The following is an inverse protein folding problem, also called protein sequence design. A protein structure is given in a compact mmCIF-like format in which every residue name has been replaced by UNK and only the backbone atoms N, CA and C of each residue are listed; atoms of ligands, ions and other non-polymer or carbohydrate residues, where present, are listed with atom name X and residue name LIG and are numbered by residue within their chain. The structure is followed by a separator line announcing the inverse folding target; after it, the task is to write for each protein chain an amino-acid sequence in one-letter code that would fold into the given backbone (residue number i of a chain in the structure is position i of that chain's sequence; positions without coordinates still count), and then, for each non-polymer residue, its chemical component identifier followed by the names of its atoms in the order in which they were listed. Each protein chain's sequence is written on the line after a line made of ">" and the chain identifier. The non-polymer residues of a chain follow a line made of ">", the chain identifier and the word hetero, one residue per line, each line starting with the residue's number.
data_IF_971294016853
#
_entry.id   IF_971294016853
#
_cell.length_a   1.000
_cell.length_b   1.000
_cell.length_c   1.000
_cell.angle_alpha   90.00
_cell.angle_beta   90.00
_cell.angle_gamma   90.00
#
_symmetry.space_group_name_H-M   'P 1'
#
loop_
_entity.id
_entity.type
_entity.pdbx_description
1 polymer ?
#
# COMPACT_ATOMS: atom_id res chain seq x y z
N UNK A 1 -12.33 4.57 -19.98
CA UNK A 1 -12.87 5.31 -18.65
C UNK A 1 -11.91 4.90 -17.02
N UNK A 2 -11.98 3.53 -16.96
CA UNK A 2 -12.02 3.16 -15.42
C UNK A 2 -10.30 4.25 -15.35
N UNK A 3 -9.27 3.53 -16.09
CA UNK A 3 -7.88 4.78 -15.65
C UNK A 3 -8.00 5.61 -15.60
N UNK A 4 -9.05 6.95 -16.45
CA UNK A 4 -9.47 7.87 -15.92
C UNK A 4 -10.08 8.69 -14.42
N UNK A 5 -10.32 7.20 -13.68
CA UNK A 5 -11.61 7.30 -12.58
C UNK A 5 -10.14 6.79 -11.53
N UNK A 6 -9.49 5.83 -11.89
CA UNK A 6 -7.97 5.86 -11.39
C UNK A 6 -7.31 7.30 -11.10
N UNK A 7 -7.01 7.73 -12.18
CA UNK A 7 -5.87 9.19 -12.38
C UNK A 7 -6.36 10.10 -11.56
N UNK A 8 -7.78 10.40 -11.82
CA UNK A 8 -8.39 11.47 -11.18
C UNK A 8 -8.97 11.29 -9.85
N UNK A 9 -9.29 10.02 -9.49
CA UNK A 9 -9.33 9.56 -7.77
C UNK A 9 -8.37 9.86 -7.18
N UNK A 10 -7.20 9.56 -7.90
CA UNK A 10 -5.42 9.62 -6.92
C UNK A 10 -5.27 11.05 -6.64
N UNK A 11 -5.76 11.79 -7.80
CA UNK A 11 -5.14 13.35 -7.32
C UNK A 11 -5.94 13.85 -6.42
N UNK A 12 -7.37 13.76 -6.18
CA UNK A 12 -8.28 13.96 -5.11
C UNK A 12 -8.08 13.26 -4.23
N UNK A 13 -7.55 12.29 -3.84
CA UNK A 13 -7.58 11.34 -2.60
C UNK A 13 -6.02 12.04 -2.19
N UNK A 14 -5.18 12.30 -2.67
CA UNK A 14 -4.08 12.91 -2.49
C UNK A 14 -3.85 13.83 -1.99
N UNK A 15 -4.95 15.19 -2.42
CA UNK A 15 -5.32 16.48 -2.17
C UNK A 15 -5.80 16.41 -0.66
N UNK A 16 -7.15 15.33 -0.98
CA UNK A 16 -8.14 15.67 0.09
C UNK A 16 -8.51 14.69 1.47
N UNK A 17 -7.64 13.45 0.92
CA UNK A 17 -8.15 12.08 1.48
C UNK A 17 -9.34 11.27 1.07
N UNK A 18 -9.46 10.13 1.46
CA UNK A 18 -10.72 9.38 1.27
C UNK A 18 -11.97 9.78 2.39
N UNK A 19 -11.99 10.29 3.52
CA UNK A 19 -13.05 11.21 3.91
C UNK A 19 -13.69 11.86 3.20
N UNK A 20 -12.89 13.28 2.95
CA UNK A 20 -13.34 14.67 2.33
C UNK A 20 -13.74 14.01 1.02
N UNK A 21 -13.34 13.66 0.08
CA UNK A 21 -13.09 12.82 -1.33
C UNK A 21 -14.50 12.36 -1.88
N UNK A 22 -15.54 12.94 -2.71
CA UNK A 22 -17.15 12.20 -2.60
C UNK A 22 -16.68 11.83 -4.50
N UNK A 23 -17.91 10.77 -4.44
CA UNK A 23 -18.16 10.25 -6.18
C UNK A 23 -18.51 10.97 -6.55
N UNK A 24 -19.37 12.38 -6.63
CA UNK A 24 -19.31 13.34 -7.11
C UNK A 24 -18.43 14.41 -8.07
N UNK A 25 -17.45 14.54 -6.75
CA UNK A 25 -16.05 15.57 -6.88
C UNK A 25 -15.47 14.45 -8.12
N UNK A 26 -15.12 13.04 -8.10
CA UNK A 26 -14.43 12.10 -9.30
C UNK A 26 -15.11 12.23 -9.97
N UNK A 27 -16.29 11.93 -10.36
CA UNK A 27 -17.20 12.23 -11.40
C UNK A 27 -17.04 13.41 -12.89
N UNK A 28 -16.81 14.26 -11.71
CA UNK A 28 -16.78 15.82 -12.26
C UNK A 28 -15.36 15.86 -12.76
N UNK A 29 -14.62 15.88 -12.14
CA UNK A 29 -13.13 15.87 -12.42
C UNK A 29 -12.97 14.84 -13.16
N UNK A 30 -13.60 13.64 -14.10
CA UNK A 30 -13.36 12.96 -15.35
C UNK A 30 -14.55 13.18 -16.10
N UNK A 31 -15.52 13.98 -15.93
CA UNK A 31 -16.10 14.22 -16.86
C UNK A 31 -17.50 13.83 -17.37
N UNK A 32 -17.53 12.44 -16.35
CA UNK A 32 -18.83 11.57 -16.56
C UNK A 32 -19.83 11.35 -15.79
N UNK A 33 -21.00 11.12 -16.01
CA UNK A 33 -22.37 11.16 -14.68
C UNK A 33 -22.09 10.06 -14.21
N UNK A 34 -22.78 10.43 -12.52
CA UNK A 34 -22.87 9.79 -11.67
C UNK A 34 -23.05 8.02 -11.60
N UNK A 35 -23.88 8.11 -12.38
CA UNK A 35 -24.40 6.75 -12.80
C UNK A 35 -23.11 5.73 -13.72
N UNK A 36 -22.55 6.38 -13.98
CA UNK A 36 -21.32 5.58 -14.72
C UNK A 36 -20.40 5.43 -14.11
N UNK A 37 -19.90 6.22 -12.95
CA UNK A 37 -18.86 5.58 -11.85
C UNK A 37 -19.23 4.28 -11.13
N UNK A 38 -20.60 3.75 -11.31
CA UNK A 38 -21.03 2.78 -10.33
C UNK A 38 -20.59 1.44 -11.46
N UNK A 39 -20.70 1.43 -12.82
CA UNK A 39 -20.48 0.32 -13.57
C UNK A 39 -18.40 0.06 -13.42
N UNK A 40 -18.01 0.77 -13.08
CA UNK A 40 -16.43 0.60 -12.74
C UNK A 40 -16.25 0.37 -11.27
N UNK A 41 -16.88 0.73 -10.47
CA UNK A 41 -16.35 0.81 -8.62
C UNK A 41 -17.59 0.73 -8.36
N UNK A 42 -18.10 0.09 -7.01
CA UNK A 42 -18.79 0.37 -5.87
C UNK A 42 -18.99 1.33 -5.03
N UNK A 43 -17.38 1.70 -5.03
CA UNK A 43 -17.96 3.04 -3.68
C UNK A 43 -16.32 3.72 -4.07
N UNK A 44 -15.96 4.25 -3.65
CA UNK A 44 -15.16 5.49 -3.35
C UNK A 44 -13.67 4.57 -2.56
N UNK A 45 -14.74 4.45 -1.50
CA UNK A 45 -13.46 3.33 -0.59
C UNK A 45 -12.95 2.11 -1.99
N UNK A 46 -13.77 1.60 -2.54
CA UNK A 46 -13.19 0.29 -3.46
C UNK A 46 -12.05 1.06 -4.68
N UNK A 47 -12.36 2.20 -5.13
CA UNK A 47 -11.48 3.25 -5.79
C UNK A 47 -10.44 3.52 -5.15
N UNK A 48 -10.56 4.22 -3.77
CA UNK A 48 -8.87 4.24 -3.07
C UNK A 48 -7.69 3.29 -2.78
N UNK A 49 -8.53 2.46 -2.25
CA UNK A 49 -7.91 0.73 -2.17
C UNK A 49 -7.66 0.45 -3.22
N UNK A 50 -8.21 0.41 -4.52
CA UNK A 50 -7.15 -0.01 -5.82
C UNK A 50 -6.16 0.92 -6.20
N UNK A 51 -6.22 1.85 -5.99
CA UNK A 51 -5.22 3.17 -6.24
C UNK A 51 -3.66 2.20 -5.66
N UNK A 52 -4.39 2.47 -3.90
CA UNK A 52 -3.49 1.80 -3.09
C UNK A 52 -2.64 0.87 -3.18
N UNK A 53 -3.62 -0.45 -3.96
CA UNK A 53 -2.52 -1.39 -4.10
C UNK A 53 -2.30 -1.49 -5.29
N UNK A 54 -2.71 -0.03 -6.33
CA UNK A 54 -1.64 0.12 -7.49
C UNK A 54 0.19 0.05 -7.40
N UNK A 55 0.01 1.55 -6.07
CA UNK A 55 1.02 1.99 -5.64
C UNK A 55 2.00 1.38 -4.60
N UNK A 56 1.50 0.13 -3.81
CA UNK A 56 1.80 -0.92 -3.38
C UNK A 56 2.62 -1.91 -4.33
N UNK A 57 2.12 -2.29 -5.16
CA UNK A 57 2.73 -3.45 -6.24
C UNK A 57 3.90 -2.59 -6.95
N UNK A 58 3.90 -1.01 -7.42
CA UNK A 58 4.73 -0.35 -7.55
C UNK A 58 6.26 -0.64 -6.94
N UNK A 59 5.86 -0.02 -5.41
CA UNK A 59 7.25 -0.26 -4.12
C UNK A 59 7.29 -1.52 -3.95
N UNK A 60 7.00 -2.54 -4.11
CA UNK A 60 7.37 -4.01 -4.56
C UNK A 60 8.14 -4.20 -5.19
N UNK A 61 8.16 -3.63 -6.52
CA UNK A 61 8.33 -4.42 -7.60
C UNK A 61 10.00 -3.27 -7.46
N UNK A 62 10.10 -2.32 -7.45
CA UNK A 62 10.94 -1.13 -7.08
C UNK A 62 12.28 -1.52 -5.73
N UNK A 63 11.40 -2.22 -4.87
CA UNK A 63 12.10 -2.75 -3.88
C UNK A 63 12.60 -4.20 -4.37
N UNK A 64 12.25 -5.10 -5.10
CA UNK A 64 12.94 -6.36 -5.74
C UNK A 64 14.04 -5.91 -6.27
N UNK A 65 13.41 -4.98 -7.49
CA UNK A 65 15.08 -4.22 -7.89
C UNK A 65 15.95 -3.93 -7.71
N UNK A 66 16.21 -3.40 -6.46
CA UNK A 66 16.72 -3.01 -5.59
C UNK A 66 17.71 -4.00 -4.88
N UNK A 67 17.04 -4.95 -4.19
CA UNK A 67 17.50 -6.24 -3.71
C UNK A 67 18.33 -6.95 -4.51
N UNK A 68 18.14 -7.33 -5.77
CA UNK A 68 18.75 -7.79 -7.16
C UNK A 68 20.16 -6.85 -7.39
N UNK A 69 19.84 -5.68 -7.75
CA UNK A 69 21.14 -5.15 -7.42
C UNK A 69 22.28 -4.50 -6.56
N UNK A 70 22.21 -5.18 -5.53
CA UNK A 70 22.85 -5.14 -4.51
C UNK A 70 24.28 -6.11 -4.15
N UNK A 71 25.23 -5.57 -4.46
CA UNK A 71 26.38 -6.17 -4.28
C UNK A 71 26.67 -7.26 -3.04
N UNK A 72 26.80 -6.37 -2.01
CA UNK A 72 26.21 -7.75 -0.73
C UNK A 72 24.85 -6.94 0.06
N UNK A 73 24.64 -8.31 0.83
CA UNK A 73 23.09 -8.15 1.80
C UNK A 73 23.03 -6.99 2.90
N UNK A 74 24.18 -6.77 3.48
CA UNK A 74 23.79 -5.48 4.55
C UNK A 74 23.76 -4.17 3.66
N UNK A 75 24.56 -4.26 2.65
CA UNK A 75 24.23 -2.82 2.08
C UNK A 75 22.54 -2.82 1.33
N UNK A 76 22.44 -3.82 0.88
CA UNK A 76 21.00 -4.05 0.38
C UNK A 76 19.73 -3.94 1.51
N UNK A 77 19.70 -4.12 2.87
CA UNK A 77 19.02 -3.81 4.20
C UNK A 77 19.43 -2.32 4.02
N UNK A 78 20.46 -1.71 3.92
CA UNK A 78 20.71 -0.33 4.75
C UNK A 78 20.37 0.39 3.83
N UNK A 79 20.38 0.54 2.45
CA UNK A 79 19.87 1.15 1.28
C UNK A 79 18.23 0.61 0.94
N UNK A 80 18.06 -0.07 1.34
CA UNK A 80 16.39 -0.39 1.56
C UNK A 80 15.78 0.38 2.63
N UNK A 81 15.91 -0.18 4.14
CA UNK A 81 15.47 0.35 5.14
C UNK A 81 15.25 2.48 4.85
N UNK A 82 17.13 2.53 4.41
CA UNK A 82 16.74 4.20 4.00
C UNK A 82 16.03 4.63 3.03
N UNK A 83 15.51 3.75 1.62
CA UNK A 83 14.63 4.28 0.81
C UNK A 83 13.10 4.06 1.16
N UNK A 84 12.82 2.78 1.73
CA UNK A 84 11.49 2.81 2.41
C UNK A 84 11.18 3.20 3.10
N UNK A 85 12.04 4.35 3.66
CA UNK A 85 11.68 5.46 5.59
C UNK A 85 11.18 6.57 4.42
N UNK A 86 12.50 6.84 3.44
CA UNK A 86 11.68 8.09 2.33
C UNK A 86 10.68 8.36 1.24
N UNK A 87 10.66 6.49 0.81
CA UNK A 87 9.21 6.91 0.40
C UNK A 87 8.22 6.61 1.15
N UNK A 88 7.97 5.91 2.31
CA UNK A 88 6.89 6.32 3.32
C UNK A 88 6.32 7.95 3.94
N UNK A 89 7.90 8.92 3.64
CA UNK A 89 8.21 9.96 4.44
C UNK A 89 6.73 10.89 2.95
N UNK A 90 7.57 10.48 1.51
CA UNK A 90 6.88 11.30 0.24
C UNK A 90 5.86 11.22 0.01
N UNK A 91 5.46 9.88 -0.09
CA UNK A 91 4.07 9.60 -0.66
C UNK A 91 2.75 10.23 0.52
N UNK A 92 1.91 11.17 -0.38
CA UNK A 92 0.71 11.34 0.16
C UNK A 92 0.24 10.66 -0.16
N UNK A 93 -0.66 9.92 -0.87
CA UNK A 93 -1.23 8.58 -0.10
C UNK A 93 -0.83 7.83 0.25
N UNK A 94 0.39 7.47 0.88
CA UNK A 94 0.37 6.26 2.48
C UNK A 94 0.31 7.07 3.32
N UNK A 95 0.63 8.68 3.32
CA UNK A 95 -0.31 9.73 4.63
C UNK A 95 -1.41 9.72 4.65
N UNK A 96 -2.29 9.54 3.57
CA UNK A 96 -3.70 9.45 3.40
C UNK A 96 -4.00 8.41 4.06
N UNK A 97 -3.53 7.12 3.46
CA UNK A 97 -3.91 5.87 4.17
C UNK A 97 -3.86 5.52 5.62
N UNK A 98 -2.96 6.02 5.93
CA UNK A 98 -2.92 5.90 7.50
C UNK A 98 -3.53 7.40 8.47
N UNK A 99 -4.18 7.99 7.88
CA UNK A 99 -5.10 9.27 8.27
C UNK A 99 -6.29 8.48 9.40
N UNK A 100 -6.42 8.68 10.97
CA UNK A 100 -7.14 7.98 11.75
C UNK A 100 -8.59 7.81 11.09
N UNK A 101 -9.38 6.81 11.41
CA UNK A 101 -10.44 6.20 11.19
C UNK A 101 -10.68 5.68 9.92
N UNK A 102 -9.66 5.59 8.59
CA UNK A 102 -9.58 5.29 6.97
C UNK A 102 -9.54 3.86 7.05
N UNK A 103 -8.89 3.42 8.22
CA UNK A 103 -8.78 1.93 7.74
C UNK A 103 -10.24 1.28 8.22
N UNK A 104 -10.41 1.66 9.30
CA UNK A 104 -11.62 1.47 9.68
C UNK A 104 -13.10 1.83 9.06
N UNK A 105 -12.93 2.74 8.12
CA UNK A 105 -13.78 2.75 6.86
C UNK A 105 -13.74 1.82 5.97
N UNK A 106 -12.60 1.20 5.42
CA UNK A 106 -12.40 0.72 4.23
C UNK A 106 -12.85 -0.73 4.91
N UNK A 107 -12.74 -1.43 6.12
CA UNK A 107 -13.29 -2.42 6.55
C UNK A 107 -14.42 -2.58 6.53
N UNK A 108 -15.22 -1.29 6.82
CA UNK A 108 -17.13 -1.58 6.43
C UNK A 108 -17.39 -1.15 5.43
N UNK A 109 -16.75 -1.04 4.32
CA UNK A 109 -17.44 -0.51 2.91
C UNK A 109 -16.42 -1.88 2.06
N UNK A 110 -15.23 -2.49 2.15
CA UNK A 110 -14.97 -3.39 1.45
C UNK A 110 -15.41 -4.91 1.32
N UNK A 111 -14.99 -5.63 0.53
CA UNK A 111 -15.29 -7.18 1.15
C UNK A 111 -14.67 -7.53 1.82
N UNK A 112 -14.44 -8.79 2.73
CA UNK A 112 -13.60 -9.11 3.74
C UNK A 112 -12.69 -9.99 3.01
N UNK A 113 -13.07 -10.36 1.96
CA UNK A 113 -12.39 -11.51 1.12
C UNK A 113 -11.30 -10.73 0.42
N UNK A 114 -11.48 -9.50 -0.05
CA UNK A 114 -10.11 -8.76 -1.07
C UNK A 114 -9.14 -8.02 0.02
N UNK A 115 -9.69 -7.57 1.20
CA UNK A 115 -8.78 -7.04 2.48
C UNK A 115 -7.72 -8.25 2.92
N UNK A 116 -8.73 -9.65 3.24
CA UNK A 116 -7.99 -10.63 3.66
C UNK A 116 -6.80 -11.01 2.60
N UNK A 117 -7.10 -11.28 1.66
CA UNK A 117 -6.20 -11.61 0.06
C UNK A 117 -4.97 -10.38 0.53
N UNK A 118 -5.79 -9.09 0.23
CA UNK A 118 -4.16 -8.02 0.54
C UNK A 118 -3.35 -8.08 2.02
N UNK A 119 -4.06 -8.89 2.64
CA UNK A 119 -2.85 -8.84 4.09
C UNK A 119 -2.36 -10.22 4.05
N UNK A 120 -2.76 -11.43 2.86
CA UNK A 120 -1.95 -12.62 3.07
C UNK A 120 -0.48 -12.53 2.12
N UNK A 121 -1.52 -12.00 0.61
CA UNK A 121 -0.12 -10.88 -0.67
C UNK A 121 0.71 -10.10 0.50
N UNK A 122 0.74 -9.51 1.17
CA UNK A 122 1.86 -8.72 1.77
C UNK A 122 2.22 -9.55 3.18
N UNK A 123 1.67 -10.44 3.01
CA UNK A 123 2.71 -11.49 4.10
C UNK A 123 3.46 -12.56 3.83
N UNK A 124 3.04 -13.01 2.12
CA UNK A 124 3.64 -13.58 1.39
C UNK A 124 4.78 -12.93 1.00
N UNK A 125 4.88 -11.49 0.08
CA UNK A 125 5.68 -10.45 -0.14
C UNK A 125 7.22 -10.46 1.13
N UNK A 126 6.58 -10.48 2.23
CA UNK A 126 7.26 -10.14 2.88
C UNK A 126 8.24 -11.47 3.64
N UNK A 127 7.42 -12.53 3.69
CA UNK A 127 8.10 -13.90 3.60
C UNK A 127 9.35 -13.90 2.66
N UNK A 128 8.90 -14.25 1.34
CA UNK A 128 9.98 -14.07 0.70
C UNK A 128 10.93 -13.05 0.04
N UNK A 129 10.65 -11.71 0.84
CA UNK A 129 11.76 -10.62 0.83
C UNK A 129 12.61 -11.15 2.06
N UNK A 130 12.30 -11.75 3.35
CA UNK A 130 13.06 -12.39 4.53
C UNK A 130 13.65 -13.40 4.03
N UNK A 131 13.58 -14.63 2.91
CA UNK A 131 14.31 -15.53 2.21
C UNK A 131 15.25 -15.04 1.20
N UNK A 132 14.88 -14.23 0.25
CA UNK A 132 15.77 -13.77 -0.68
C UNK A 132 17.12 -13.25 0.32
N UNK A 133 16.97 -11.99 1.43
CA UNK A 133 17.48 -12.07 2.12
C UNK A 133 18.83 -12.95 2.91
N UNK A 134 18.15 -13.95 3.76
CA UNK A 134 18.91 -15.38 3.83
C UNK A 134 20.19 -15.38 2.97
N UNK A 135 18.96 -15.49 2.09
CA UNK A 135 19.92 -16.41 0.59
C UNK A 135 21.54 -15.66 0.57
N UNK A 136 21.14 -14.26 0.51
CA UNK A 136 22.45 -13.44 0.11
C UNK A 136 23.32 -12.63 1.59
N UNK A 137 22.88 -13.52 2.59
CA UNK A 137 23.55 -12.70 3.67
C UNK A 137 23.85 -13.81 4.56
N UNK A 138 24.51 -13.66 5.52
CA UNK A 138 25.19 -15.33 6.37
C UNK A 138 24.37 -15.11 7.60
N UNK A 139 22.90 -14.05 7.71
CA UNK A 139 22.11 -14.21 8.67
C UNK A 139 21.32 -15.81 8.49
N UNK A 140 21.63 -16.70 9.59
CA UNK A 140 21.47 -17.75 9.99
C UNK A 140 19.82 -17.66 10.61
N UNK A 141 19.41 -18.87 10.17
CA UNK A 141 17.65 -19.59 10.86
C UNK A 141 16.73 -18.91 11.72
N UNK A 142 16.65 -17.77 11.53
CA UNK A 142 15.42 -16.46 12.00
C UNK A 142 14.25 -17.58 11.14
N UNK A 143 13.09 -18.07 11.84
CA UNK A 143 11.65 -17.77 10.79
C UNK A 143 11.61 -16.60 9.99
N UNK A 144 11.51 -16.44 8.49
CA UNK A 144 10.99 -15.53 7.96
C UNK A 144 9.30 -15.39 8.42
N UNK A 145 8.49 -16.09 8.82
CA UNK A 145 6.92 -15.64 9.15
C UNK A 145 7.45 -14.63 10.69
N UNK A 146 8.16 -15.37 11.49
CA UNK A 146 8.54 -14.38 12.76
C UNK A 146 9.07 -12.97 12.59
N UNK A 147 9.75 -13.04 11.89
CA UNK A 147 10.62 -11.59 11.48
C UNK A 147 9.79 -10.44 11.12
N UNK A 148 8.70 -11.16 10.11
CA UNK A 148 7.56 -10.04 9.19
C UNK A 148 6.58 -10.14 10.34
N UNK A 149 6.20 -10.96 11.24
CA UNK A 149 4.94 -10.62 12.22
C UNK A 149 5.39 -9.47 13.40
N UNK A 150 7.28 -9.76 13.52
CA UNK A 150 7.24 -8.59 14.37
C UNK A 150 7.47 -7.58 13.69
N UNK A 151 7.58 -7.35 12.38
CA UNK A 151 7.58 -6.13 11.61
C UNK A 151 6.27 -5.22 11.79
N UNK A 152 5.26 -6.19 11.53
CA UNK A 152 3.91 -5.54 11.50
C UNK A 152 3.49 -5.36 12.77
N UNK A 153 3.76 -6.06 13.77
CA UNK A 153 3.59 -5.30 14.83
C UNK A 153 3.39 -4.14 15.48
N UNK A 154 5.30 -4.05 15.27
CA UNK A 154 6.19 -2.50 15.06
C UNK A 154 5.20 -1.54 14.30
N UNK A 155 4.71 -1.91 13.13
CA UNK A 155 4.28 -1.13 12.49
C UNK A 155 2.55 -0.33 13.02
N UNK A 156 1.87 -1.49 13.29
CA UNK A 156 0.52 -1.53 13.81
C UNK A 156 0.65 -0.48 15.26
N UNK A 157 1.88 -1.06 15.91
CA UNK A 157 1.54 0.17 17.06
C UNK A 157 1.84 1.63 16.81
N UNK A 158 2.31 1.75 15.56
CA UNK A 158 3.78 2.86 15.17
C UNK A 158 2.09 4.07 14.69
N UNK A 159 0.80 3.44 14.04
CA UNK A 159 -0.38 4.00 13.78
C UNK A 159 -1.33 3.90 14.70
N UNK A 160 -1.06 3.67 16.09
CA UNK A 160 -1.82 3.59 17.06
C UNK A 160 -1.39 4.60 18.16
N UNK A 161 0.11 5.05 17.77
CA UNK A 161 0.33 6.23 18.68
C UNK A 161 -0.07 7.65 18.57
N UNK A 162 -1.21 8.10 18.99
CA UNK A 162 -1.71 9.31 18.91
C UNK A 162 -0.87 9.87 20.56
#
# INVERSE_FOLDING_TARGET
>A
MRRKLLEKGRQLFEIYGLKKTTVDEITQATGIAKGSFYNFFQSKEELFFEIFEEEERFREQMFVDMMSSAIDAETAVRETLKKSLRIVADSKLLRKMYEPGVYEQLLRKLPPERLNRHQENDLQAGIEFVRHFQEKSNLKQSDPEIIIAFFRAIFMISQNSQ
#
